data_IF_343549558506
#
_entry.id   IF_343549558506
#
_cell.length_a   1.000
_cell.length_b   1.000
_cell.length_c   1.000
_cell.angle_alpha   90.00
_cell.angle_beta   90.00
_cell.angle_gamma   90.00
#
_symmetry.space_group_name_H-M   'P 1'
#
loop_
_entity.id
_entity.type
_entity.pdbx_description
1 polymer ?
#
# COMPACT_ATOMS: atom_id res chain seq x y z
N UNK A 1 -34.88 -27.90 5.60
CA UNK A 1 -33.97 -27.57 4.53
C UNK A 1 -33.48 -25.96 5.03
N UNK A 2 -34.62 -25.04 4.95
CA UNK A 2 -34.00 -23.90 4.67
C UNK A 2 -33.18 -23.09 5.77
N UNK A 3 -32.97 -24.36 7.05
CA UNK A 3 -32.37 -23.88 7.92
C UNK A 3 -30.50 -23.95 7.78
N UNK A 4 -30.59 -25.76 7.09
CA UNK A 4 -29.21 -26.40 6.37
C UNK A 4 -28.37 -25.12 5.41
N UNK A 5 -29.45 -24.53 4.53
CA UNK A 5 -28.91 -24.10 3.66
C UNK A 5 -28.51 -22.44 4.42
N UNK A 6 -29.07 -21.63 5.29
CA UNK A 6 -28.41 -20.64 5.61
C UNK A 6 -27.61 -21.28 6.22
N UNK A 7 -27.11 -22.05 6.92
CA UNK A 7 -25.90 -22.48 8.12
C UNK A 7 -24.38 -22.82 6.75
N UNK A 8 -25.25 -23.34 5.96
CA UNK A 8 -24.22 -24.13 4.53
C UNK A 8 -23.35 -22.32 4.36
N UNK A 9 -24.61 -21.13 3.89
CA UNK A 9 -24.12 -19.83 3.55
C UNK A 9 -23.04 -19.26 4.47
N UNK A 10 -23.58 -19.68 5.60
CA UNK A 10 -22.58 -18.93 6.61
C UNK A 10 -20.84 -19.56 6.98
N UNK A 11 -20.98 -20.67 6.52
CA UNK A 11 -19.75 -21.84 6.47
C UNK A 11 -18.83 -21.08 5.21
N UNK A 12 -19.48 -20.57 4.20
CA UNK A 12 -18.61 -20.17 2.95
C UNK A 12 -17.94 -18.60 3.05
N UNK A 13 -18.94 -18.08 3.96
CA UNK A 13 -18.12 -16.84 4.61
C UNK A 13 -16.90 -16.57 5.11
N UNK A 14 -17.10 -17.72 5.74
CA UNK A 14 -15.54 -18.00 6.90
C UNK A 14 -14.79 -18.69 6.48
N UNK A 15 -14.43 -19.22 5.04
CA UNK A 15 -13.44 -20.13 4.44
C UNK A 15 -12.81 -18.91 4.11
N UNK A 16 -13.14 -17.36 3.56
CA UNK A 16 -12.46 -16.45 2.97
C UNK A 16 -12.48 -15.37 3.89
N UNK A 17 -10.79 -15.56 4.31
CA UNK A 17 -10.23 -14.69 5.26
C UNK A 17 -9.14 -14.41 4.34
N UNK A 18 -9.02 -13.21 3.47
CA UNK A 18 -8.07 -12.56 2.71
C UNK A 18 -7.16 -12.23 4.02
N UNK A 19 -6.04 -13.26 3.81
CA UNK A 19 -4.66 -12.88 4.63
C UNK A 19 -3.48 -11.76 3.78
N UNK A 20 -3.95 -10.45 3.72
CA UNK A 20 -3.05 -9.64 2.97
C UNK A 20 -2.56 -8.97 3.49
N UNK A 21 -2.51 -8.89 5.33
CA UNK A 21 -1.75 -8.25 6.14
C UNK A 21 -0.67 -8.62 6.30
N UNK A 22 0.61 -7.89 5.95
CA UNK A 22 1.79 -8.38 6.17
C UNK A 22 1.96 -8.33 7.37
N UNK A 23 2.64 -9.08 7.98
CA UNK A 23 2.94 -9.44 9.51
C UNK A 23 3.71 -9.05 9.95
N UNK A 24 4.44 -8.56 9.40
CA UNK A 24 6.14 -7.74 9.59
C UNK A 24 6.02 -7.05 10.05
N UNK A 25 5.18 -6.63 11.60
CA UNK A 25 5.54 -5.22 12.06
C UNK A 25 6.85 -4.73 11.88
N UNK A 26 7.69 -4.32 11.19
CA UNK A 26 8.57 -3.53 10.66
C UNK A 26 8.87 -1.82 11.72
N UNK A 27 9.28 -1.97 13.26
CA UNK A 27 9.37 -0.98 13.58
C UNK A 27 10.93 -0.20 13.27
N UNK A 28 9.89 0.50 12.94
CA UNK A 28 11.14 2.22 12.85
C UNK A 28 11.55 2.62 14.11
N UNK A 29 12.95 2.25 14.33
CA UNK A 29 14.04 3.11 15.43
C UNK A 29 15.03 4.03 15.01
N UNK A 30 15.59 4.47 15.69
CA UNK A 30 16.42 5.71 15.30
C UNK A 30 17.80 5.56 15.14
N UNK A 31 18.35 4.25 15.31
CA UNK A 31 19.72 3.54 14.97
C UNK A 31 19.47 3.39 13.98
N UNK A 32 17.99 3.30 12.82
CA UNK A 32 17.90 2.84 11.34
C UNK A 32 18.01 3.85 10.68
N UNK A 33 18.89 5.27 11.43
CA UNK A 33 19.33 6.68 10.34
C UNK A 33 19.90 7.47 10.74
N UNK A 34 20.76 8.14 9.84
CA UNK A 34 22.13 8.40 10.58
C UNK A 34 21.37 10.13 10.74
N UNK A 35 21.75 10.89 11.94
CA UNK A 35 21.50 11.89 12.18
C UNK A 35 21.27 13.20 11.71
N UNK A 36 22.05 13.11 10.33
CA UNK A 36 22.30 13.66 9.13
C UNK A 36 22.00 13.46 7.99
N UNK A 37 21.67 12.18 7.75
CA UNK A 37 20.94 11.64 6.78
C UNK A 37 20.17 12.59 5.19
N UNK A 38 20.72 13.25 4.48
CA UNK A 38 20.20 14.09 3.52
C UNK A 38 19.67 13.42 2.61
N UNK A 39 18.13 13.20 2.87
CA UNK A 39 17.68 12.59 1.21
C UNK A 39 17.47 13.80 0.31
N UNK A 40 18.67 13.56 -0.89
CA UNK A 40 19.32 14.80 -1.99
C UNK A 40 17.62 14.26 -2.69
N UNK A 41 16.82 15.14 -2.41
CA UNK A 41 15.28 15.17 -3.53
C UNK A 41 15.47 15.69 -4.65
N UNK A 42 16.32 16.76 -4.68
CA UNK A 42 16.54 17.91 -5.77
C UNK A 42 17.37 16.92 -7.13
N UNK A 43 17.85 15.48 -6.83
CA UNK A 43 18.32 14.58 -8.15
C UNK A 43 17.60 13.69 -8.40
N UNK A 44 16.06 13.53 -7.48
CA UNK A 44 15.12 12.56 -7.93
C UNK A 44 14.10 13.06 -8.96
N UNK A 45 13.52 11.97 -9.95
CA UNK A 45 12.70 12.54 -11.02
C UNK A 45 11.45 12.97 -10.62
N UNK A 46 11.20 12.98 -9.71
CA UNK A 46 10.41 13.82 -9.01
C UNK A 46 8.72 12.53 -8.59
N UNK A 47 7.92 12.96 -8.13
CA UNK A 47 6.69 12.11 -7.68
C UNK A 47 5.64 11.87 -8.88
N UNK A 48 5.24 10.74 -8.77
CA UNK A 48 3.80 10.20 -9.16
C UNK A 48 2.79 9.98 -8.09
N UNK A 49 2.14 10.82 -8.85
CA UNK A 49 0.59 10.60 -8.21
C UNK A 49 -0.62 10.64 -9.00
N UNK A 50 -1.61 9.85 -8.13
CA UNK A 50 -3.02 9.27 -8.45
C UNK A 50 -4.16 9.68 -7.33
N UNK A 51 -5.03 10.49 -7.61
CA UNK A 51 -5.96 10.73 -6.49
C UNK A 51 -6.84 9.60 -6.43
N UNK A 52 -7.35 9.03 -5.24
CA UNK A 52 -7.94 8.18 -4.78
C UNK A 52 -7.33 6.79 -4.25
N UNK A 53 -8.18 5.19 -3.69
CA UNK A 53 -7.42 4.70 -3.48
C UNK A 53 -6.75 3.15 -4.40
N UNK A 54 -5.61 3.15 -4.43
CA UNK A 54 -5.36 2.48 -5.24
C UNK A 54 -4.49 0.71 -4.68
N UNK A 55 -5.53 -0.33 -4.18
CA UNK A 55 -4.95 -1.42 -3.17
C UNK A 55 -3.66 -2.07 -3.56
N UNK A 56 -2.88 -2.04 -4.66
CA UNK A 56 -2.06 -2.14 -4.99
C UNK A 56 -0.90 -1.07 -5.21
N UNK A 57 -1.08 -0.11 -4.41
CA UNK A 57 -0.03 1.12 -4.50
C UNK A 57 1.65 0.68 -4.13
N UNK A 58 1.87 -0.53 -3.11
CA UNK A 58 3.27 -0.73 -3.10
C UNK A 58 3.44 -1.94 -3.90
N UNK A 59 2.86 -2.39 -5.08
CA UNK A 59 3.61 -2.93 -6.04
C UNK A 59 4.13 -2.78 -6.63
N UNK A 60 5.33 -3.10 -6.92
CA UNK A 60 6.48 -2.49 -7.92
C UNK A 60 6.40 -2.52 -8.95
N UNK A 61 5.40 -3.63 -9.65
CA UNK A 61 4.85 -3.81 -10.88
C UNK A 61 3.37 -2.84 -11.48
N UNK A 62 3.27 -2.03 -10.15
CA UNK A 62 1.81 -1.15 -10.88
C UNK A 62 2.14 -0.50 -11.81
N UNK A 63 1.18 -0.34 -12.58
CA UNK A 63 1.43 0.07 -13.94
C UNK A 63 1.04 1.70 -13.54
N UNK A 64 1.48 2.77 -14.11
CA UNK A 64 1.92 4.02 -13.32
C UNK A 64 1.68 5.56 -14.50
N UNK A 65 1.10 4.61 -16.00
CA UNK A 65 1.21 5.03 -16.96
C UNK A 65 0.47 5.99 -17.07
N UNK A 66 -0.56 6.03 -16.30
CA UNK A 66 -1.49 7.20 -16.22
C UNK A 66 -1.90 8.37 -15.14
N UNK A 67 -0.58 7.92 -14.31
CA UNK A 67 -0.55 8.85 -13.11
C UNK A 67 0.32 10.25 -13.30
N UNK A 68 0.20 11.23 -12.59
CA UNK A 68 0.67 12.39 -12.51
C UNK A 68 2.08 12.61 -12.08
N UNK A 69 2.62 13.48 -13.37
CA UNK A 69 3.89 13.52 -12.89
C UNK A 69 4.14 15.26 -12.15
N UNK A 70 4.73 15.02 -10.63
CA UNK A 70 4.93 16.18 -9.65
C UNK A 70 6.80 16.49 -10.29
N UNK A 71 6.93 17.45 -9.79
CA UNK A 71 8.79 17.74 -9.68
C UNK A 71 8.66 17.94 -7.79
N UNK A 72 9.25 17.36 -7.05
CA UNK A 72 9.80 17.28 -5.72
C UNK A 72 9.51 18.77 -5.06
N UNK A 73 9.92 19.94 -5.47
CA UNK A 73 8.90 21.24 -5.17
C UNK A 73 7.33 21.47 -5.29
N UNK A 74 6.76 20.46 -5.95
CA UNK A 74 5.25 20.97 -6.33
C UNK A 74 3.69 20.66 -5.18
N UNK A 75 4.75 19.54 -4.45
CA UNK A 75 3.81 18.88 -2.89
C UNK A 75 4.00 20.07 -1.72
N UNK A 76 4.76 21.54 -2.03
CA UNK A 76 4.14 22.26 -1.11
C UNK A 76 2.79 23.10 -0.68
#
# INVERSE_FOLDING_TARGET
>A
MKLMNNLFLFLICFLWTPSAQDSSVVELSKNMFESHQRLNLASLDGWIFKEGNSPNRADPELDVSDWKSFRPVELS
#
